data_IF_183581609051
#
_entry.id   IF_183581609051
#
_cell.length_a   1.000
_cell.length_b   1.000
_cell.length_c   1.000
_cell.angle_alpha   90.00
_cell.angle_beta   90.00
_cell.angle_gamma   90.00
#
_symmetry.space_group_name_H-M   'P 1'
#
loop_
_entity.id
_entity.type
_entity.pdbx_description
1 polymer ?
#
# COMPACT_ATOMS: atom_id res chain seq x y z
N UNK A 1 -4.58 -15.56 -24.65
CA UNK A 1 -5.17 -14.75 -24.09
C UNK A 1 -4.13 -14.62 -22.41
N UNK A 2 -4.33 -13.14 -22.33
CA UNK A 2 -3.41 -12.11 -20.95
C UNK A 2 -4.09 -13.27 -20.19
N UNK A 3 -3.22 -13.67 -18.58
CA UNK A 3 -3.73 -13.80 -17.82
C UNK A 3 -4.35 -13.10 -16.65
N UNK A 4 -4.88 -13.87 -15.44
CA UNK A 4 -5.77 -12.57 -14.76
C UNK A 4 -5.06 -11.69 -14.28
N UNK A 5 -3.64 -11.93 -14.16
CA UNK A 5 -2.79 -10.47 -13.60
C UNK A 5 -3.01 -9.55 -14.43
N UNK A 6 -2.06 -9.66 -15.49
CA UNK A 6 -2.56 -8.98 -16.51
C UNK A 6 -3.71 -8.03 -16.93
N UNK A 7 -4.57 -9.06 -16.87
CA UNK A 7 -6.29 -8.13 -17.01
C UNK A 7 -6.62 -7.35 -16.10
N UNK A 8 -6.43 -7.51 -14.66
CA UNK A 8 -6.35 -6.52 -13.46
C UNK A 8 -5.57 -5.66 -13.95
N UNK A 9 -4.54 -5.67 -13.80
CA UNK A 9 -3.09 -4.45 -14.25
C UNK A 9 -4.34 -3.53 -15.35
N UNK A 10 -3.97 -4.01 -16.23
CA UNK A 10 -5.14 -3.58 -17.46
C UNK A 10 -6.70 -2.69 -17.22
N UNK A 11 -7.08 -3.22 -15.97
CA UNK A 11 -8.61 -2.68 -15.33
C UNK A 11 -8.03 -1.87 -14.52
N UNK A 12 -6.77 -1.88 -13.60
CA UNK A 12 -6.52 -0.93 -12.51
C UNK A 12 -6.03 0.18 -13.31
N UNK A 13 -5.33 0.21 -14.42
CA UNK A 13 -4.41 1.16 -15.34
C UNK A 13 -5.33 2.44 -16.14
N UNK A 14 -6.49 1.43 -16.56
CA UNK A 14 -7.57 2.38 -16.87
C UNK A 14 -8.50 2.82 -15.85
N UNK A 15 -8.73 2.61 -15.12
CA UNK A 15 -9.77 3.10 -13.72
C UNK A 15 -8.69 4.30 -13.15
N UNK A 16 -7.29 4.35 -13.20
CA UNK A 16 -6.70 5.26 -12.94
C UNK A 16 -6.74 6.27 -13.77
N UNK A 17 -6.10 6.08 -15.15
CA UNK A 17 -6.27 7.04 -16.14
C UNK A 17 -7.91 7.73 -16.34
N UNK A 18 -8.87 6.85 -16.04
CA UNK A 18 -10.01 7.65 -16.72
C UNK A 18 -10.55 8.70 -15.48
N UNK A 19 -10.56 7.97 -13.84
CA UNK A 19 -10.91 8.42 -13.02
C UNK A 19 -10.14 9.21 -11.78
N UNK A 20 -9.01 9.07 -12.13
CA UNK A 20 -7.89 9.87 -11.23
C UNK A 20 -7.16 10.72 -11.58
N UNK A 21 -6.57 10.09 -12.83
CA UNK A 21 -5.77 11.44 -13.68
C UNK A 21 -6.19 12.52 -14.38
N UNK A 22 -5.84 13.90 -14.28
CA UNK A 22 -6.27 14.90 -14.68
C UNK A 22 -5.30 15.69 -14.79
N UNK A 23 -5.39 16.68 -16.37
CA UNK A 23 -4.52 17.84 -16.93
C UNK A 23 -4.82 18.70 -16.18
N UNK A 24 -3.47 18.95 -15.39
CA UNK A 24 -3.55 20.87 -14.69
C UNK A 24 -2.89 21.50 -15.48
N UNK A 25 -3.77 22.85 -15.42
CA UNK A 25 -3.08 23.94 -16.31
C UNK A 25 -2.21 24.49 -16.24
N UNK A 26 -1.19 25.16 -17.08
CA UNK A 26 -0.24 25.77 -17.07
C UNK A 26 0.84 24.85 -16.74
N UNK A 27 2.03 24.77 -15.72
CA UNK A 27 3.28 24.23 -15.94
C UNK A 27 4.40 24.20 -16.75
N UNK A 28 5.54 24.18 -16.14
CA UNK A 28 6.96 24.29 -16.77
C UNK A 28 6.81 24.39 -18.35
N UNK A 29 6.60 23.10 -18.93
CA UNK A 29 5.90 22.88 -20.50
C UNK A 29 5.05 24.01 -21.21
N UNK A 30 4.28 24.51 -20.31
CA UNK A 30 3.22 25.47 -21.23
C UNK A 30 1.53 24.69 -21.55
N UNK A 31 1.97 23.23 -21.74
CA UNK A 31 0.84 22.28 -22.30
C UNK A 31 0.09 21.78 -21.62
N UNK A 32 0.28 22.34 -20.34
CA UNK A 32 -0.24 21.27 -19.06
C UNK A 32 0.15 19.87 -18.53
N UNK A 33 -0.32 19.62 -17.94
CA UNK A 33 0.65 18.26 -17.16
C UNK A 33 -0.19 17.30 -16.34
N UNK A 34 0.26 16.10 -16.43
CA UNK A 34 -0.71 14.99 -15.64
C UNK A 34 -0.73 15.32 -14.00
N UNK A 35 -1.59 15.06 -13.41
CA UNK A 35 -1.74 15.62 -12.13
C UNK A 35 -1.00 14.55 -10.69
N UNK A 36 -0.04 13.74 -11.19
CA UNK A 36 0.85 13.38 -10.58
C UNK A 36 1.94 13.42 -10.91
N UNK A 37 2.29 14.92 -11.78
CA UNK A 37 4.06 15.20 -12.00
C UNK A 37 3.82 16.67 -11.26
N UNK A 38 5.22 17.04 -10.84
CA UNK A 38 5.34 18.30 -10.23
C UNK A 38 5.17 19.64 -11.11
N UNK A 39 4.31 19.70 -11.39
CA UNK A 39 4.35 21.32 -12.48
C UNK A 39 5.40 21.67 -12.60
N UNK A 40 6.13 22.18 -11.49
CA UNK A 40 7.56 22.83 -11.65
C UNK A 40 8.53 22.38 -11.61
N UNK A 41 8.89 20.86 -12.06
CA UNK A 41 9.90 20.40 -12.55
C UNK A 41 9.96 19.65 -13.93
N UNK A 42 10.53 19.86 -15.00
CA UNK A 42 10.28 19.76 -16.51
C UNK A 42 10.61 17.91 -16.65
N UNK A 43 11.27 17.80 -15.58
CA UNK A 43 11.78 15.93 -15.67
C UNK A 43 10.55 15.61 -15.60
N UNK A 44 9.62 15.60 -13.89
CA UNK A 44 8.40 15.14 -13.77
C UNK A 44 7.39 15.32 -14.78
N UNK A 45 7.20 16.53 -14.92
CA UNK A 45 6.26 16.15 -16.16
C UNK A 45 6.48 15.58 -17.74
N UNK A 46 7.40 15.67 -17.72
CA UNK A 46 8.04 14.91 -19.20
C UNK A 46 7.86 13.28 -19.23
N UNK A 47 8.36 13.18 -17.43
CA UNK A 47 8.27 11.48 -17.74
C UNK A 47 6.63 11.10 -16.92
N UNK A 48 6.16 11.56 -16.44
CA UNK A 48 4.57 11.63 -16.50
C UNK A 48 3.47 12.03 -17.62
N UNK A 49 3.73 12.61 -18.63
CA UNK A 49 3.19 12.48 -20.15
C UNK A 49 3.92 11.33 -20.69
N UNK A 50 4.87 10.61 -20.80
CA UNK A 50 5.34 9.50 -21.02
C UNK A 50 5.04 8.37 -20.71
N UNK A 51 4.34 7.82 -19.09
CA UNK A 51 3.51 7.16 -18.42
C UNK A 51 2.16 7.53 -18.80
N UNK A 52 1.52 8.59 -18.59
CA UNK A 52 0.23 8.62 -19.43
C UNK A 52 0.00 8.77 -20.78
N UNK A 53 0.78 8.52 -21.91
CA UNK A 53 0.34 7.85 -23.14
C UNK A 53 0.56 6.68 -23.20
N UNK A 54 1.46 5.96 -22.59
CA UNK A 54 1.27 4.64 -22.15
C UNK A 54 -0.05 3.82 -21.93
N UNK A 55 -0.22 4.31 -20.90
CA UNK A 55 -1.49 3.93 -20.35
C UNK A 55 -3.05 4.41 -21.22
N UNK A 56 -3.02 5.11 -22.32
CA UNK A 56 -3.88 5.71 -22.82
C UNK A 56 -3.95 4.48 -24.48
N UNK A 57 -5.68 4.19 -24.46
CA UNK A 57 -6.06 3.23 -25.58
C UNK A 57 -6.57 4.13 -26.17
N UNK A 58 -6.27 3.76 -27.67
CA UNK A 58 -6.59 4.55 -29.20
C UNK A 58 -8.09 5.62 -28.71
N UNK A 59 -9.06 4.87 -28.32
CA UNK A 59 -10.40 5.18 -27.66
C UNK A 59 -10.65 6.16 -26.49
N UNK A 60 -9.60 6.67 -25.73
CA UNK A 60 -9.57 7.56 -24.42
C UNK A 60 -9.38 9.24 -25.16
N UNK A 61 -10.23 9.83 -25.80
CA UNK A 61 -9.82 11.19 -26.20
C UNK A 61 -10.72 12.44 -25.38
N UNK A 62 -11.13 11.54 -24.08
CA UNK A 62 -11.89 12.65 -23.22
C UNK A 62 -11.33 12.87 -21.66
N UNK A 63 -10.50 14.60 -22.02
CA UNK A 63 -9.76 15.15 -20.42
C UNK A 63 -11.53 15.13 -19.87
N UNK A 64 -11.79 14.77 -18.72
CA UNK A 64 -12.81 14.61 -17.41
C UNK A 64 -12.43 16.30 -16.99
N UNK A 65 -13.76 17.06 -17.16
CA UNK A 65 -13.30 18.41 -16.71
C UNK A 65 -13.00 18.66 -15.12
N UNK A 66 -13.37 17.25 -14.19
CA UNK A 66 -13.75 17.68 -12.79
C UNK A 66 -12.10 17.80 -12.15
N UNK A 67 -12.22 18.96 -11.38
CA UNK A 67 -10.69 19.31 -10.69
C UNK A 67 -11.05 18.70 -9.23
N UNK A 68 -10.02 17.28 -9.35
CA UNK A 68 -10.13 16.43 -8.05
C UNK A 68 -9.00 16.94 -7.39
N UNK A 69 -9.57 17.07 -5.68
CA UNK A 69 -8.67 17.45 -4.78
C UNK A 69 -7.77 16.87 -4.57
N UNK A 70 -6.55 17.45 -3.87
CA UNK A 70 -5.50 16.66 -3.52
C UNK A 70 -6.54 15.44 -2.80
N UNK A 71 -6.82 15.47 -1.88
CA UNK A 71 -7.69 14.31 -1.00
C UNK A 71 -8.25 13.57 -1.49
N UNK A 72 -9.12 13.93 -2.35
CA UNK A 72 -9.94 12.82 -3.43
C UNK A 72 -9.16 11.96 -4.32
N UNK A 73 -8.14 12.57 -4.85
CA UNK A 73 -6.95 11.90 -5.98
C UNK A 73 -6.28 10.84 -5.11
N UNK A 74 -5.75 11.25 -3.59
CA UNK A 74 -5.52 9.75 -2.34
C UNK A 74 -6.20 8.92 -2.40
N UNK A 75 -7.74 9.31 -2.04
CA UNK A 75 -8.72 8.02 -1.67
C UNK A 75 -9.20 7.13 -2.63
N UNK A 76 -9.61 8.17 -3.71
CA UNK A 76 -9.42 6.91 -5.26
C UNK A 76 -8.46 6.62 -5.48
N UNK A 77 -7.33 6.41 -5.18
CA UNK A 77 -5.98 5.99 -5.73
C UNK A 77 -5.62 4.35 -4.80
N UNK A 78 -6.04 5.17 -3.39
CA UNK A 78 -6.20 4.06 -1.94
C UNK A 78 -7.55 2.95 -2.62
N UNK A 79 -8.80 3.09 -3.08
CA UNK A 79 -9.67 2.46 -3.62
C UNK A 79 -9.69 1.34 -4.70
N UNK A 80 -9.17 1.94 -5.62
CA UNK A 80 -8.20 1.41 -6.61
C UNK A 80 -7.48 0.43 -6.62
N UNK A 81 -6.70 0.96 -5.76
CA UNK A 81 -5.61 -0.14 -5.21
C UNK A 81 -6.04 -1.54 -4.45
N UNK A 82 -6.92 -0.96 -3.38
CA UNK A 82 -7.54 -1.98 -2.79
C UNK A 82 -8.62 -3.17 -3.71
N UNK A 83 -9.04 -2.19 -4.79
CA UNK A 83 -10.35 -3.19 -5.23
C UNK A 83 -8.82 -4.46 -6.57
N UNK A 84 -8.14 -4.08 -6.99
CA UNK A 84 -6.99 -4.56 -7.92
C UNK A 84 -6.33 -5.57 -6.59
N UNK A 85 -5.88 -5.15 -5.54
CA UNK A 85 -5.43 -6.17 -4.47
C UNK A 85 -6.77 -7.10 -3.84
N UNK A 86 -7.74 -6.95 -3.83
CA UNK A 86 -8.63 -7.86 -3.19
C UNK A 86 -8.79 -9.05 -4.56
N UNK A 87 -9.45 -8.44 -5.72
CA UNK A 87 -9.16 -9.50 -7.03
C UNK A 87 -8.10 -10.33 -7.23
N UNK A 88 -6.99 -10.05 -7.10
CA UNK A 88 -5.86 -10.49 -7.81
C UNK A 88 -5.66 -11.45 -6.16
N UNK A 89 -5.37 -10.71 -5.39
CA UNK A 89 -5.48 -11.80 -4.19
C UNK A 89 -6.65 -13.06 -4.12
N UNK A 90 -7.51 -13.01 -3.80
CA UNK A 90 -8.11 -14.19 -4.15
C UNK A 90 -8.01 -15.07 -5.20
N UNK A 91 -7.32 -14.51 -6.25
CA UNK A 91 -7.31 -15.62 -7.01
C UNK A 91 -5.87 -16.52 -7.29
N UNK A 92 -5.01 -15.62 -6.06
CA UNK A 92 -4.04 -16.61 -5.53
C UNK A 92 -4.43 -17.53 -3.92
N UNK A 93 -5.91 -17.56 -3.82
CA UNK A 93 -6.09 -18.35 -2.26
C UNK A 93 -5.77 -19.67 -2.55
N UNK A 94 -5.37 -20.25 -3.71
CA UNK A 94 -4.50 -21.71 -3.76
C UNK A 94 -3.39 -21.88 -2.90
N UNK A 95 -2.16 -20.93 -3.17
CA UNK A 95 -1.06 -20.33 -2.72
C UNK A 95 -0.81 -19.97 -1.39
N UNK A 96 -1.88 -19.23 -0.44
CA UNK A 96 -2.19 -18.75 0.24
C UNK A 96 -4.01 -18.75 1.34
N UNK A 97 -4.12 -20.19 1.38
CA UNK A 97 -5.35 -20.84 2.14
C UNK A 97 -6.21 -19.87 3.44
N UNK A 98 -7.06 -19.93 3.68
CA UNK A 98 -7.44 -19.28 4.48
C UNK A 98 -8.60 -17.95 4.44
N UNK A 99 -9.30 -17.36 5.72
CA UNK A 99 -10.06 -16.08 5.17
C UNK A 99 -9.13 -14.37 5.49
N UNK A 100 -9.18 -13.50 4.30
CA UNK A 100 -8.58 -12.75 4.35
C UNK A 100 -9.54 -11.54 4.73
N UNK A 101 -9.19 -10.23 5.09
CA UNK A 101 -9.72 -9.23 5.61
C UNK A 101 -8.85 -8.28 4.73
N UNK A 102 -9.70 -7.43 3.92
CA UNK A 102 -8.56 -6.34 2.87
C UNK A 102 -9.58 -5.05 2.60
N UNK A 103 -9.00 -3.87 3.65
CA UNK A 103 -10.22 -2.97 4.09
C UNK A 103 -9.28 -1.51 4.09
N UNK A 104 -9.45 -0.69 4.00
CA UNK A 104 -8.92 0.73 3.82
C UNK A 104 -9.60 1.66 5.51
N UNK A 105 -8.21 2.53 5.87
CA UNK A 105 -8.41 3.36 7.01
C UNK A 105 -8.51 2.81 8.75
N UNK A 106 -8.23 1.17 8.53
CA UNK A 106 -8.16 0.56 9.72
C UNK A 106 -7.20 0.80 10.68
N UNK A 107 -7.99 0.91 12.01
CA UNK A 107 -6.75 1.28 12.82
C UNK A 107 -6.04 0.48 13.84
N UNK A 108 -4.85 0.12 13.52
CA UNK A 108 -3.98 -1.08 13.73
C UNK A 108 -4.22 -1.83 15.55
N UNK A 109 -5.18 -1.07 16.01
CA UNK A 109 -5.24 -1.39 17.37
C UNK A 109 -6.61 -2.33 17.53
N UNK A 110 -7.01 -2.17 15.92
CA UNK A 110 -8.14 -3.66 15.89
C UNK A 110 -7.26 -4.75 15.66
N UNK A 111 -5.76 -5.44 15.25
CA UNK A 111 -5.00 -6.27 15.33
C UNK A 111 -4.33 -6.66 16.20
N UNK A 112 -4.47 -8.53 15.91
CA UNK A 112 -3.92 -9.13 17.44
C UNK A 112 -2.48 -8.36 17.91
N UNK A 113 -1.32 -8.21 17.37
CA UNK A 113 -0.42 -7.61 17.55
C UNK A 113 -0.44 -6.17 18.12
N UNK A 114 -1.80 -5.68 18.08
CA UNK A 114 -1.27 -4.39 18.39
C UNK A 114 -2.51 -4.17 19.60
N UNK A 115 -3.24 -4.89 19.89
CA UNK A 115 -4.71 -4.75 20.78
C UNK A 115 -3.98 -4.74 22.34
N UNK A 116 -2.61 -4.27 22.86
CA UNK A 116 -2.25 -3.50 23.71
C UNK A 116 -2.48 -2.29 23.76
N UNK A 117 -2.18 -1.74 22.65
CA UNK A 117 -2.15 -0.33 22.34
C UNK A 117 -3.94 0.41 22.56
N UNK A 118 -4.78 -0.42 22.38
CA UNK A 118 -5.74 -0.37 22.62
C UNK A 118 -6.60 0.09 24.03
N UNK A 119 -6.18 -0.97 25.04
CA UNK A 119 -5.78 -0.89 26.09
C UNK A 119 -5.24 0.13 26.75
N UNK A 120 -3.98 0.46 26.68
CA UNK A 120 -3.34 1.92 26.62
C UNK A 120 -4.20 3.26 26.56
N UNK A 121 -4.86 3.34 25.38
CA UNK A 121 -5.08 4.07 24.67
C UNK A 121 -6.22 4.48 25.84
N UNK A 122 -7.79 3.50 25.93
CA UNK A 122 -8.56 3.60 26.94
C UNK A 122 -8.02 3.93 28.27
N UNK A 123 -7.23 3.80 28.81
CA UNK A 123 -6.80 4.01 30.19
C UNK A 123 -6.04 5.57 30.27
N UNK A 124 -5.31 5.89 28.96
CA UNK A 124 -5.31 7.02 28.66
C UNK A 124 -6.42 8.22 28.56
N UNK A 125 -7.10 8.13 27.79
CA UNK A 125 -8.41 8.66 27.97
C UNK A 125 -9.01 9.10 29.07
N UNK A 126 -9.46 8.19 30.31
CA UNK A 126 -10.05 8.15 31.52
C UNK A 126 -9.01 8.95 32.41
N UNK A 127 -7.72 8.95 32.44
CA UNK A 127 -6.41 10.01 33.50
C UNK A 127 -6.18 11.04 32.65
N UNK A 128 -6.96 12.37 33.34
CA UNK A 128 -6.42 13.59 33.05
C UNK A 128 -4.71 13.77 32.98
N UNK A 129 -4.22 13.02 34.30
CA UNK A 129 -2.97 13.12 34.48
C UNK A 129 -1.77 12.17 33.51
N UNK A 130 -2.33 11.55 33.15
CA UNK A 130 -1.62 10.09 32.35
C UNK A 130 -1.78 11.11 30.80
N UNK A 131 -3.11 11.35 30.55
CA UNK A 131 -2.91 12.59 29.13
C UNK A 131 -2.07 13.63 28.85
N UNK A 132 -1.47 14.27 30.13
CA UNK A 132 -0.71 15.34 30.52
C UNK A 132 0.52 14.98 30.31
N UNK A 133 1.35 13.46 30.77
CA UNK A 133 2.44 13.43 31.21
C UNK A 133 2.71 12.50 29.98
N UNK A 134 1.58 12.13 29.25
CA UNK A 134 2.73 11.29 27.80
C UNK A 134 2.23 11.96 26.53
N UNK A 135 1.75 13.16 26.79
CA UNK A 135 0.85 14.27 25.75
C UNK A 135 -0.18 13.56 25.38
N UNK A 136 -1.33 14.40 24.03
CA UNK A 136 -2.08 13.53 23.72
C UNK A 136 -2.01 13.31 21.86
N UNK A 137 -1.00 12.26 22.14
CA UNK A 137 0.11 11.47 21.18
C UNK A 137 -1.30 10.30 20.62
N UNK A 138 -1.67 10.86 19.70
CA UNK A 138 -2.51 10.42 18.65
C UNK A 138 -1.34 9.24 17.87
N UNK A 139 -0.36 8.91 18.20
CA UNK A 139 1.04 8.66 17.86
C UNK A 139 0.60 6.63 17.65
N UNK A 140 -0.12 6.54 18.75
CA UNK A 140 -1.09 5.09 18.96
C UNK A 140 -2.01 4.48 18.06
N UNK A 141 -2.57 5.68 17.29
CA UNK A 141 -4.00 5.61 16.73
C UNK A 141 -3.60 5.71 15.34
N UNK A 142 -2.24 4.99 14.58
CA UNK A 142 -2.28 4.84 13.18
C UNK A 142 -3.36 4.23 12.49
N UNK A 143 -4.01 5.04 11.62
CA UNK A 143 -4.70 3.96 10.38
C UNK A 143 -3.72 3.95 9.14
N UNK A 144 -3.67 2.70 8.76
CA UNK A 144 -3.05 2.47 7.25
C UNK A 144 -3.75 2.41 6.22
N UNK A 145 -3.28 3.24 5.31
CA UNK A 145 -4.15 3.45 3.74
C UNK A 145 -5.01 2.32 3.98
N UNK A 146 -4.33 1.28 3.67
CA UNK A 146 -5.09 -0.36 3.11
C UNK A 146 -4.40 -1.51 4.30
N UNK A 147 -5.04 -2.06 4.59
CA UNK A 147 -4.69 -3.58 5.37
C UNK A 147 -5.04 -5.11 4.90
N UNK A 148 -4.15 -5.48 5.17
CA UNK A 148 -4.32 -7.00 4.41
C UNK A 148 -4.03 -7.83 6.09
N UNK A 149 -5.30 -8.58 6.44
CA UNK A 149 -5.25 -9.02 7.57
C UNK A 149 -5.83 -10.65 7.31
N UNK A 150 -5.15 -11.64 7.95
CA UNK A 150 -5.80 -13.10 8.21
C UNK A 150 -6.74 -12.83 9.52
N UNK A 151 -8.07 -13.94 9.01
CA UNK A 151 -9.05 -14.28 9.88
C UNK A 151 -8.54 -15.68 10.84
N UNK A 152 -8.55 -15.76 12.12
CA UNK A 152 -8.43 -16.60 13.12
C UNK A 152 -9.30 -17.66 12.35
N UNK A 153 -9.04 -19.07 12.65
CA UNK A 153 -9.66 -20.21 12.00
C UNK A 153 -10.08 -21.10 13.24
N UNK A 154 -11.18 -21.44 12.32
CA UNK A 154 -12.30 -22.72 13.52
C UNK A 154 -11.51 -23.79 13.60
N UNK A 155 -11.66 -24.61 14.63
CA UNK A 155 -11.38 -25.92 15.45
C UNK A 155 -11.69 -27.09 13.95
N UNK A 156 -12.97 -26.54 13.66
CA UNK A 156 -13.54 -27.42 12.20
C UNK A 156 -12.99 -27.50 11.22
N UNK A 157 -12.50 -26.29 10.84
CA UNK A 157 -11.75 -25.77 9.33
C UNK A 157 -9.99 -26.33 9.84
N UNK A 158 -9.67 -25.95 11.04
CA UNK A 158 -8.31 -26.89 11.30
C UNK A 158 -7.93 -28.40 10.93
N UNK A 159 -9.36 -28.90 11.47
CA UNK A 159 -9.54 -30.28 11.78
C UNK A 159 -10.20 -30.72 9.98
N UNK A 160 -10.01 -29.82 9.32
CA UNK A 160 -10.99 -30.72 7.85
C UNK A 160 -10.63 -32.29 7.63
N UNK A 161 -9.10 -32.10 6.91
CA UNK A 161 -8.95 -33.21 6.60
C UNK A 161 -8.67 -34.54 7.97
N UNK A 162 -7.54 -34.17 8.93
CA UNK A 162 -7.47 -34.61 9.93
C UNK A 162 -7.82 -34.04 11.19
N UNK A 163 -7.50 -34.71 12.38
CA UNK A 163 -7.62 -34.53 13.86
C UNK A 163 -6.46 -33.46 14.18
N UNK A 164 -6.16 -32.17 14.01
CA UNK A 164 -5.04 -31.84 14.32
C UNK A 164 -5.06 -31.10 16.04
N UNK A 165 -6.37 -30.51 16.08
CA UNK A 165 -6.13 -30.18 17.48
C UNK A 165 -7.58 -30.23 18.32
N UNK A 166 -7.83 -30.26 19.24
CA UNK A 166 -8.87 -31.49 20.63
C UNK A 166 -9.34 -30.03 21.31
N UNK A 167 -10.17 -30.41 22.48
CA UNK A 167 -11.19 -29.41 22.75
C UNK A 167 -10.14 -29.23 24.46
N UNK A 168 -9.48 -30.35 24.66
CA UNK A 168 -8.17 -29.78 25.78
C UNK A 168 -7.82 -28.70 25.74
N UNK A 169 -7.83 -27.77 26.79
CA UNK A 169 -7.56 -26.21 26.84
C UNK A 169 -5.83 -26.42 26.90
N UNK A 170 -5.58 -27.11 26.97
CA UNK A 170 -3.89 -26.98 27.25
C UNK A 170 -3.04 -27.10 25.95
N UNK A 171 -3.58 -27.54 25.27
CA UNK A 171 -3.09 -28.05 23.77
C UNK A 171 -3.01 -26.80 22.73
N UNK A 172 -2.54 -25.90 22.09
CA UNK A 172 -2.39 -24.85 21.62
C UNK A 172 -3.25 -24.01 21.91
N UNK A 173 -3.06 -23.41 23.50
CA UNK A 173 -3.61 -22.60 24.25
C UNK A 173 -3.74 -20.83 23.79
N UNK A 174 -2.41 -20.93 23.36
CA UNK A 174 -2.25 -19.32 23.14
C UNK A 174 -2.17 -18.78 21.62
N UNK A 175 -2.39 -19.92 20.96
CA UNK A 175 -2.17 -19.46 19.20
C UNK A 175 -3.18 -18.41 19.01
N UNK A 176 -2.58 -17.55 18.14
CA UNK A 176 -3.79 -16.39 18.00
C UNK A 176 -4.46 -16.83 16.64
N UNK A 177 -4.20 -18.33 16.05
CA UNK A 177 -4.44 -18.73 14.74
C UNK A 177 -6.00 -18.98 14.91
N UNK A 178 -5.70 -20.07 16.11
CA UNK A 178 -7.49 -20.66 16.35
C UNK A 178 -8.19 -19.90 16.80
N UNK A 179 -9.74 -19.36 16.32
CA UNK A 179 -10.66 -18.80 16.60
C UNK A 179 -10.89 -18.64 18.19
N UNK A 180 -11.06 -20.08 18.67
CA UNK A 180 -11.33 -20.45 20.26
C UNK A 180 -11.02 -19.32 21.29
N UNK A 181 -9.04 -18.99 20.56
CA UNK A 181 -7.77 -18.50 21.56
C UNK A 181 -8.44 -16.84 21.46
N UNK A 182 -8.39 -16.31 20.61
CA UNK A 182 -8.37 -15.03 19.38
C UNK A 182 -9.88 -14.70 18.43
N UNK A 183 -10.97 -14.85 19.06
CA UNK A 183 -12.21 -14.79 18.40
C UNK A 183 -12.75 -12.94 17.95
N UNK A 184 -11.99 -12.64 18.29
CA UNK A 184 -11.73 -11.15 17.84
C UNK A 184 -10.62 -10.01 16.95
N UNK A 185 -10.05 -10.72 17.32
CA UNK A 185 -8.76 -9.74 16.43
C UNK A 185 -8.10 -10.54 15.46
N UNK A 186 -8.40 -10.02 14.25
CA UNK A 186 -7.50 -10.41 12.87
C UNK A 186 -5.89 -10.06 13.10
N UNK A 187 -5.46 -11.09 12.49
CA UNK A 187 -3.73 -11.05 12.56
C UNK A 187 -3.87 -9.70 11.33
N UNK A 188 -2.81 -8.98 11.54
CA UNK A 188 -2.36 -8.02 10.48
C UNK A 188 -1.27 -8.51 9.71
N UNK A 189 -1.60 -9.18 8.40
CA UNK A 189 -0.55 -9.34 7.47
C UNK A 189 0.68 -8.64 6.70
N UNK A 190 -0.31 -7.39 6.18
CA UNK A 190 0.24 -6.40 5.49
C UNK A 190 -0.33 -5.08 5.95
N UNK A 191 0.50 -4.09 6.35
CA UNK A 191 0.00 -2.28 5.95
C UNK A 191 0.46 -1.63 5.05
N UNK A 192 -0.15 -1.25 3.88
CA UNK A 192 0.22 -0.96 2.53
C UNK A 192 -0.35 0.98 2.78
N UNK A 193 0.84 1.75 2.70
CA UNK A 193 0.91 3.44 2.30
C UNK A 193 0.96 3.47 0.59
N UNK A 194 -0.54 4.53 0.35
CA UNK A 194 -0.38 4.62 -0.86
C UNK A 194 -0.16 6.43 -1.08
N UNK A 195 0.55 6.21 -1.89
CA UNK A 195 0.62 7.77 -1.94
C UNK A 195 0.76 8.53 -3.46
N UNK A 196 -0.03 9.02 -3.75
CA UNK A 196 -0.17 9.60 -5.30
C UNK A 196 0.89 10.24 -5.83
N UNK A 197 1.44 11.01 -4.89
CA UNK A 197 2.62 11.97 -5.13
C UNK A 197 3.55 11.80 -4.05
N UNK A 198 4.83 11.91 -4.36
CA UNK A 198 6.03 11.65 -2.93
C UNK A 198 6.41 13.40 -3.08
N UNK A 199 5.59 13.96 -1.65
CA UNK A 199 6.65 15.13 -1.30
C UNK A 199 7.44 14.85 -0.14
N UNK A 200 8.50 15.59 -0.01
CA UNK A 200 9.20 15.76 1.55
C UNK A 200 8.79 15.20 3.12
N UNK A 201 7.22 16.34 3.12
CA UNK A 201 6.50 16.04 4.05
C UNK A 201 6.16 14.56 4.22
N UNK A 202 5.81 14.32 3.28
CA UNK A 202 5.25 12.62 3.27
C UNK A 202 6.00 11.47 3.49
N UNK A 203 7.39 11.37 2.88
CA UNK A 203 8.17 11.09 3.29
C UNK A 203 8.73 10.79 4.39
N UNK A 204 8.50 11.67 5.32
CA UNK A 204 8.38 11.72 6.77
C UNK A 204 7.94 11.14 7.04
N UNK A 205 6.44 11.28 7.28
CA UNK A 205 5.06 10.44 7.68
C UNK A 205 4.99 8.93 7.34
N UNK A 206 5.43 8.16 6.10
CA UNK A 206 5.22 7.18 5.63
C UNK A 206 6.33 6.34 6.51
N UNK A 207 7.24 6.80 6.83
CA UNK A 207 8.66 6.26 7.48
C UNK A 207 8.32 6.23 8.93
N UNK A 208 7.67 7.27 9.37
CA UNK A 208 7.19 7.46 10.63
C UNK A 208 5.85 6.39 11.49
N UNK A 209 5.15 6.36 10.42
CA UNK A 209 4.05 5.09 10.39
C UNK A 209 4.65 3.98 10.11
N UNK A 210 5.52 3.29 9.55
CA UNK A 210 6.20 1.98 9.18
C UNK A 210 7.08 1.71 10.26
N UNK A 211 7.91 3.15 10.90
CA UNK A 211 8.46 3.03 12.20
C UNK A 211 7.93 2.59 13.76
N UNK A 212 6.62 3.37 13.70
CA UNK A 212 5.73 3.19 14.90
C UNK A 212 4.98 1.21 14.67
N UNK A 213 4.75 1.19 13.47
CA UNK A 213 4.11 -0.35 13.25
C UNK A 213 4.93 -1.12 13.92
N UNK A 214 6.62 -0.93 13.38
CA UNK A 214 7.92 -1.92 13.89
C UNK A 214 7.82 -2.15 15.19
N UNK A 215 7.69 -0.88 15.86
CA UNK A 215 8.54 -0.71 17.38
C UNK A 215 7.20 -1.33 18.40
N UNK A 216 5.56 -0.85 18.07
CA UNK A 216 4.87 -1.18 18.76
C UNK A 216 4.32 -2.74 18.78
N UNK A 217 4.50 -3.38 17.70
CA UNK A 217 4.29 -4.86 17.56
C UNK A 217 4.50 -5.97 18.45
N UNK A 218 3.33 -6.78 19.13
CA UNK A 218 3.78 -7.67 19.67
C UNK A 218 3.49 -8.95 19.07
N UNK A 219 4.66 -10.18 18.70
CA UNK A 219 4.71 -10.87 17.71
C UNK A 219 5.23 -10.73 16.47
N UNK A 220 4.99 -11.66 14.89
CA UNK A 220 4.88 -11.38 13.75
C UNK A 220 4.63 -9.93 13.54
N UNK A 221 6.14 -9.42 12.69
CA UNK A 221 6.23 -8.24 12.17
C UNK A 221 4.93 -8.39 10.58
N UNK A 222 4.25 -7.17 10.29
CA UNK A 222 3.40 -7.33 9.07
C UNK A 222 4.34 -7.02 8.00
N UNK A 223 3.92 -7.44 6.78
CA UNK A 223 4.67 -6.46 5.53
C UNK A 223 4.39 -4.91 5.52
N UNK A 224 5.27 -4.32 5.53
CA UNK A 224 5.19 -2.60 5.44
C UNK A 224 5.52 -2.33 4.32
N UNK A 225 4.60 -1.96 3.41
CA UNK A 225 4.97 -1.49 1.77
C UNK A 225 4.17 0.07 1.19
N UNK A 226 4.59 0.49 0.28
CA UNK A 226 4.13 1.45 -0.13
C UNK A 226 3.56 1.46 -1.45
N UNK A 227 2.55 1.88 -2.01
CA UNK A 227 2.18 2.02 -3.39
C UNK A 227 2.28 3.66 -4.03
N UNK A 228 2.99 3.96 -5.26
CA UNK A 228 3.06 5.14 -5.68
C UNK A 228 2.63 5.38 -6.49
N UNK A 229 2.23 6.66 -7.54
CA UNK A 229 2.13 7.10 -8.62
C UNK A 229 3.60 8.05 -9.12
N UNK A 230 3.99 8.53 -8.26
CA UNK A 230 5.08 9.26 -8.28
C UNK A 230 5.98 8.69 -9.54
N UNK A 231 6.47 10.39 -10.53
CA UNK A 231 7.61 9.62 -12.01
C UNK A 231 8.89 10.02 -11.43
N UNK A 232 9.40 10.59 -10.53
CA UNK A 232 10.41 10.90 -10.27
C UNK A 232 11.49 9.70 -9.54
N UNK A 233 12.12 8.51 -10.11
CA UNK A 233 12.76 7.91 -9.29
C UNK A 233 13.84 8.63 -8.43
N UNK A 234 14.39 9.85 -8.23
CA UNK A 234 14.63 10.57 -7.29
C UNK A 234 13.83 10.37 -5.88
N UNK A 235 12.55 10.81 -6.13
CA UNK A 235 11.83 10.96 -4.85
C UNK A 235 11.14 9.09 -4.46
N UNK A 236 10.87 8.43 -4.79
CA UNK A 236 11.02 7.16 -4.94
C UNK A 236 11.73 6.52 -3.97
N UNK A 237 13.27 6.84 -4.42
CA UNK A 237 14.49 6.33 -3.68
C UNK A 237 14.70 6.89 -2.39
N UNK A 238 14.38 7.91 -2.47
CA UNK A 238 14.02 8.73 -0.86
C UNK A 238 13.54 7.90 0.38
N UNK A 239 12.07 6.91 -0.33
CA UNK A 239 11.26 5.78 0.38
C UNK A 239 12.06 4.57 0.28
N UNK A 240 12.56 4.12 -1.19
CA UNK A 240 12.38 2.76 -1.41
C UNK A 240 14.09 2.55 -0.39
N UNK A 241 14.96 3.19 -0.68
CA UNK A 241 16.61 3.28 -0.41
C UNK A 241 16.48 3.71 1.21
N UNK A 242 15.69 4.01 2.24
CA UNK A 242 15.56 4.14 3.16
C UNK A 242 16.37 2.94 4.39
N UNK A 243 16.30 3.37 5.50
CA UNK A 243 16.96 2.44 7.18
C UNK A 243 16.21 1.50 6.53
N UNK A 244 15.60 1.04 6.42
CA UNK A 244 14.36 -0.63 5.91
C UNK A 244 13.26 -0.46 6.93
N UNK A 245 12.84 0.72 6.84
CA UNK A 245 11.19 0.98 7.42
C UNK A 245 10.66 0.19 6.92
N UNK A 246 10.33 0.26 5.09
CA UNK A 246 9.29 0.04 4.22
C UNK A 246 10.13 -1.35 4.01
N UNK A 247 9.69 -2.89 3.35
CA UNK A 247 10.40 -3.82 3.17
C UNK A 247 10.24 -3.46 1.38
N UNK A 248 9.13 -3.48 0.88
CA UNK A 248 9.29 -2.92 -0.53
C UNK A 248 8.16 -1.51 -0.84
N UNK A 249 8.59 -0.61 -1.98
CA UNK A 249 8.01 0.27 -2.96
C UNK A 249 7.25 -0.33 -3.81
N UNK A 250 6.09 -0.39 -4.53
CA UNK A 250 5.13 -0.46 -5.79
C UNK A 250 4.99 0.56 -6.56
N UNK A 251 5.81 0.66 -7.55
CA UNK A 251 4.81 1.62 -8.86
C UNK A 251 3.51 1.23 -9.38
N UNK A 252 2.55 2.40 -9.66
CA UNK A 252 1.38 1.12 -10.20
C UNK A 252 1.63 0.91 -11.74
N UNK A 253 2.94 1.79 -12.33
CA UNK A 253 2.95 1.62 -13.69
C UNK A 253 4.68 1.64 -13.68
N UNK A 254 4.99 0.35 -13.47
CA UNK A 254 6.70 0.43 -13.42
C UNK A 254 7.55 0.34 -14.59
N UNK A 255 6.93 -0.52 -15.57
CA UNK A 255 7.13 -0.70 -16.70
C UNK A 255 7.07 0.48 -18.13
N UNK A 256 6.15 1.54 -17.37
CA UNK A 256 5.35 2.77 -18.37
C UNK A 256 7.13 3.82 -17.55
N UNK A 257 6.96 3.39 -16.53
CA UNK A 257 7.93 4.99 -15.79
C UNK A 257 9.02 4.22 -16.79
N UNK A 258 10.11 3.08 -16.96
CA UNK A 258 11.15 2.78 -17.19
C UNK A 258 11.23 3.09 -18.62
N UNK A 259 10.07 2.92 -19.77
CA UNK A 259 10.03 3.12 -21.13
C UNK A 259 10.22 4.40 -20.95
N UNK A 260 9.57 5.19 -20.55
CA UNK A 260 9.17 6.79 -20.60
C UNK A 260 10.71 7.60 -20.22
N UNK A 261 11.53 7.05 -19.14
CA UNK A 261 13.02 7.71 -19.07
C UNK A 261 13.55 7.23 -20.12
N UNK A 262 13.69 5.83 -20.78
CA UNK A 262 14.20 5.84 -21.80
C UNK A 262 14.18 6.39 -23.33
N UNK A 263 12.91 6.72 -23.48
CA UNK A 263 12.10 7.55 -24.50
C UNK A 263 13.17 8.72 -24.31
N UNK A 264 13.51 9.63 -23.35
CA UNK A 264 13.41 11.15 -22.32
C UNK A 264 15.32 10.69 -22.80
N UNK A 265 15.84 9.80 -22.91
CA UNK A 265 16.82 9.41 -22.94
C UNK A 265 17.52 10.31 -21.54
N UNK A 266 17.29 10.01 -20.55
CA UNK A 266 17.31 10.56 -18.97
C UNK A 266 17.84 9.09 -18.13
N UNK A 267 19.48 9.31 -18.55
CA UNK A 267 20.35 8.34 -18.09
C UNK A 267 20.57 8.22 -16.33
N UNK A 268 20.34 9.59 -15.84
CA UNK A 268 20.33 9.51 -14.68
C UNK A 268 19.92 8.92 -13.40
N UNK A 269 18.31 9.24 -13.97
CA UNK A 269 17.04 8.96 -13.84
C UNK A 269 16.68 7.22 -13.60
N UNK A 270 17.22 6.94 -15.06
CA UNK A 270 17.27 5.54 -15.54
C UNK A 270 18.23 4.21 -14.94
N UNK A 271 19.18 4.93 -14.07
CA UNK A 271 20.49 4.01 -13.33
C UNK A 271 19.56 4.02 -12.32
N UNK A 272 19.05 5.07 -11.27
CA UNK A 272 18.91 5.16 -10.51
C UNK A 272 17.39 4.24 -10.09
N UNK A 273 16.41 4.31 -11.04
CA UNK A 273 15.70 3.12 -11.13
C UNK A 273 16.14 1.91 -11.09
N UNK A 274 16.73 1.33 -12.21
CA UNK A 274 17.55 0.28 -11.87
C UNK A 274 18.35 -0.14 -11.04
N UNK A 275 18.90 0.90 -9.93
CA UNK A 275 19.29 0.02 -8.66
C UNK A 275 18.40 -0.19 -7.45
N UNK A 276 17.17 0.16 -7.94
CA UNK A 276 16.16 0.38 -6.95
C UNK A 276 15.50 -1.26 -7.33
N UNK A 277 14.95 -1.26 -8.71
CA UNK A 277 14.80 -2.52 -9.35
C UNK A 277 15.61 -4.20 -8.83
N UNK A 278 16.90 -3.95 -9.46
CA UNK A 278 17.99 -4.81 -9.12
C UNK A 278 17.88 -5.14 -7.68
N UNK A 279 17.99 -4.19 -6.55
CA UNK A 279 17.93 -4.05 -5.40
C UNK A 279 17.01 -4.56 -4.83
N UNK A 280 15.68 -5.07 -5.56
CA UNK A 280 14.29 -5.41 -4.80
C UNK A 280 13.61 -4.40 -4.02
N UNK A 281 14.24 -3.41 -4.08
CA UNK A 281 13.09 -1.78 -3.64
C UNK A 281 12.41 -1.61 -3.96
N UNK A 282 11.79 -1.43 -5.61
CA UNK A 282 11.13 -1.33 -5.98
C UNK A 282 10.61 -2.30 -7.09
N UNK A 283 8.98 -2.68 -7.33
CA UNK A 283 8.51 -3.41 -7.80
C UNK A 283 7.51 -2.60 -8.70
N UNK A 284 6.24 -3.33 -9.65
CA UNK A 284 5.22 -3.38 -10.39
C UNK A 284 4.08 -3.79 -9.24
N UNK A 285 3.34 -3.13 -9.57
CA UNK A 285 2.39 -2.99 -8.53
C UNK A 285 1.51 -4.43 -8.67
N UNK A 286 1.80 -5.59 -9.97
CA UNK A 286 1.76 -6.30 -10.24
C UNK A 286 1.57 -7.56 -9.49
N UNK A 287 3.27 -7.24 -8.91
CA UNK A 287 3.86 -8.06 -8.09
C UNK A 287 3.64 -8.39 -6.16
N UNK A 288 3.51 -7.34 -6.38
CA UNK A 288 2.46 -6.98 -4.61
C UNK A 288 1.50 -8.51 -4.63
N UNK A 289 0.74 -8.77 -4.82
CA UNK A 289 0.08 -9.86 -4.59
C UNK A 289 0.53 -11.42 -4.23
N UNK A 290 1.70 -11.50 -5.50
CA UNK A 290 2.44 -12.82 -5.29
C UNK A 290 3.78 -12.19 -3.74
N UNK A 291 4.39 -10.74 -3.35
CA UNK A 291 4.63 -10.72 -2.64
C UNK A 291 3.92 -11.23 -1.35
N UNK A 292 3.01 -11.36 -1.54
CA UNK A 292 1.66 -10.61 -0.13
C UNK A 292 1.53 -12.46 0.21
N UNK A 293 1.56 -13.08 -0.88
CA UNK A 293 1.18 -14.68 -0.17
C UNK A 293 2.10 -15.25 -0.29
N UNK A 294 3.57 -15.03 0.29
CA UNK A 294 5.16 -15.47 0.88
C UNK A 294 4.80 -15.97 2.13
#
# INVERSE_FOLDING_TARGET
>A
MPSIIANLRTDYHTFIRDKIIRISTGGVLGDGYPNFADGSNRTSVAVAWGIYRRLATEESSSYAPEILSAQARGSRFEDATLTFLQRAFESLSPLRPGDWHLATNERITHFDQYRHLAYLSGALEQDKALKTIFGASSDYVIASDIIVARLPVSDEEINRENRVVDADPRIAAYTRLRKRNNPHYPILHASISCKWTIRSDRTQNTRTEALNLIRNRKGKLPHIVAVTAEPMPTRIAAIALGTGDLDCVYHFALPELRESLVELDNQDQLELLDVMVEGMRLRDISDLPFDLAV
#
